data_IF_643249138885
#
_entry.id   IF_643249138885
#
_cell.length_a   1.000
_cell.length_b   1.000
_cell.length_c   1.000
_cell.angle_alpha   90.00
_cell.angle_beta   90.00
_cell.angle_gamma   90.00
#
_symmetry.space_group_name_H-M   'P 1'
#
loop_
_entity.id
_entity.type
_entity.pdbx_description
1 polymer ?
#
# COMPACT_ATOMS: atom_id res chain seq x y z
N UNK A 1 47.20 -33.71 26.97
CA UNK A 1 46.24 -33.00 26.59
C UNK A 1 45.39 -33.23 25.13
N UNK A 2 44.86 -34.05 24.60
CA UNK A 2 44.79 -34.29 22.87
C UNK A 2 43.23 -33.43 22.65
N UNK A 3 43.05 -32.96 22.04
CA UNK A 3 41.75 -32.15 21.71
C UNK A 3 41.21 -33.03 20.62
N UNK A 4 39.94 -33.87 21.09
CA UNK A 4 39.00 -34.51 20.25
C UNK A 4 38.30 -33.51 19.25
N UNK A 5 38.78 -33.17 17.77
CA UNK A 5 37.93 -32.89 16.98
C UNK A 5 36.94 -33.65 16.25
N UNK A 6 35.86 -33.99 16.94
CA UNK A 6 34.77 -34.31 16.24
C UNK A 6 34.40 -33.85 15.06
N UNK A 7 34.69 -34.85 14.02
CA UNK A 7 34.19 -34.51 12.74
C UNK A 7 33.06 -34.86 12.35
N UNK A 8 31.88 -33.94 12.32
CA UNK A 8 30.85 -33.64 11.98
C UNK A 8 30.30 -35.05 10.56
N UNK A 9 29.60 -36.19 10.90
CA UNK A 9 29.00 -37.07 9.75
C UNK A 9 28.99 -36.28 8.83
N UNK A 10 28.92 -36.60 7.32
CA UNK A 10 29.07 -36.51 6.39
C UNK A 10 27.26 -35.95 6.22
N UNK A 11 26.62 -36.98 6.57
CA UNK A 11 25.12 -37.01 6.51
C UNK A 11 24.60 -35.66 7.26
N UNK A 12 25.17 -35.31 8.33
CA UNK A 12 24.33 -34.43 9.06
C UNK A 12 24.81 -33.17 8.03
N UNK A 13 26.14 -32.67 7.49
CA UNK A 13 26.42 -31.89 6.25
C UNK A 13 25.51 -31.66 5.48
N UNK A 14 25.04 -32.64 4.98
CA UNK A 14 23.98 -32.80 3.77
C UNK A 14 22.97 -32.82 4.19
N UNK A 15 22.66 -32.90 5.70
CA UNK A 15 21.05 -32.18 6.12
C UNK A 15 20.92 -30.90 6.34
N UNK A 16 22.07 -30.19 6.92
CA UNK A 16 22.32 -28.65 7.41
C UNK A 16 22.63 -28.06 6.02
N UNK A 17 22.88 -28.67 4.65
CA UNK A 17 23.05 -27.93 3.03
C UNK A 17 20.71 -27.97 3.26
N UNK A 18 20.48 -28.65 3.04
CA UNK A 18 19.23 -29.29 2.57
C UNK A 18 18.14 -28.41 3.02
N UNK A 19 18.07 -28.13 4.51
CA UNK A 19 17.82 -27.33 5.52
C UNK A 19 17.79 -25.67 5.39
N UNK A 20 19.28 -25.73 4.54
CA UNK A 20 19.51 -24.06 4.98
C UNK A 20 19.13 -23.87 2.95
N UNK A 21 18.70 -24.68 2.25
CA UNK A 21 18.03 -24.16 0.65
C UNK A 21 16.66 -24.44 0.73
N UNK A 22 16.13 -25.31 1.69
CA UNK A 22 14.46 -24.97 2.15
C UNK A 22 13.93 -23.76 3.04
N UNK A 23 14.83 -23.23 3.64
CA UNK A 23 14.82 -21.97 4.57
C UNK A 23 15.37 -21.15 3.55
N UNK A 24 15.87 -20.55 2.82
CA UNK A 24 16.04 -19.95 1.54
C UNK A 24 14.66 -19.74 0.72
N UNK A 25 14.45 -20.81 0.52
CA UNK A 25 13.01 -20.83 -0.44
C UNK A 25 11.85 -19.93 0.11
N UNK A 26 11.92 -19.62 1.11
CA UNK A 26 11.03 -19.38 2.06
C UNK A 26 10.53 -17.77 2.02
N UNK A 27 11.36 -16.80 1.98
CA UNK A 27 12.21 -15.62 1.66
C UNK A 27 11.25 -14.93 0.62
N UNK A 28 10.97 -14.93 -0.82
CA UNK A 28 10.46 -14.49 -1.64
C UNK A 28 8.82 -14.13 -1.77
N UNK A 29 8.15 -14.04 -0.72
CA UNK A 29 6.91 -13.50 -1.04
C UNK A 29 6.44 -12.31 0.00
N UNK A 30 5.78 -11.68 -1.23
CA UNK A 30 5.14 -10.12 -0.35
C UNK A 30 6.05 -9.35 -0.57
N UNK A 31 6.18 -8.56 -1.76
CA UNK A 31 6.49 -6.75 -1.80
C UNK A 31 5.12 -6.31 -2.19
N UNK A 32 4.32 -5.83 -1.05
CA UNK A 32 3.38 -5.42 -1.57
C UNK A 32 3.66 -4.25 -2.12
N UNK A 33 3.10 -4.21 -3.64
CA UNK A 33 3.47 -3.18 -4.69
C UNK A 33 2.61 -1.44 -3.88
N UNK A 34 3.21 -1.05 -3.28
CA UNK A 34 2.52 0.27 -2.85
C UNK A 34 1.69 1.09 -4.18
N UNK A 35 0.35 0.78 -3.77
CA UNK A 35 -0.29 1.72 -5.04
C UNK A 35 -0.44 2.77 -4.80
N UNK A 36 0.15 4.21 -5.49
CA UNK A 36 0.31 5.17 -5.62
C UNK A 36 -0.98 5.74 -5.92
N UNK A 37 -1.79 5.84 -4.46
CA UNK A 37 -3.32 6.18 -4.92
C UNK A 37 -3.12 7.72 -4.85
N UNK A 38 -3.84 8.77 -5.89
CA UNK A 38 -3.52 10.25 -5.65
C UNK A 38 -4.33 10.49 -4.79
N UNK A 39 -4.18 11.85 -4.35
CA UNK A 39 -5.12 12.55 -3.03
C UNK A 39 -6.71 12.53 -3.90
N UNK A 40 -6.05 13.17 -5.01
CA UNK A 40 -7.52 13.68 -6.18
C UNK A 40 -7.29 12.48 -6.99
N UNK A 41 -8.63 12.49 -7.53
CA UNK A 41 -8.37 11.22 -8.60
C UNK A 41 -7.91 12.02 -10.11
N UNK A 42 -7.36 11.71 -11.17
CA UNK A 42 -6.44 11.95 -12.20
C UNK A 42 -7.82 12.80 -12.99
N UNK A 43 -9.14 12.73 -12.77
CA UNK A 43 -9.66 13.39 -13.90
C UNK A 43 -9.68 14.84 -13.60
N UNK A 44 -9.49 15.25 -12.27
CA UNK A 44 -9.41 16.16 -11.69
C UNK A 44 -7.99 17.16 -12.25
N UNK A 45 -7.98 17.39 -13.01
CA UNK A 45 -7.05 18.54 -14.12
C UNK A 45 -7.30 19.58 -14.20
N UNK A 46 -6.05 20.62 -14.61
CA UNK A 46 -6.14 21.47 -15.09
C UNK A 46 -6.87 22.11 -16.29
N UNK A 47 -7.78 23.74 -16.21
CA UNK A 47 -8.80 23.82 -17.14
C UNK A 47 -9.71 22.87 -17.97
N UNK A 48 -9.87 21.64 -16.78
CA UNK A 48 -11.30 21.23 -16.55
C UNK A 48 -12.44 21.90 -16.35
N UNK A 49 -13.52 21.26 -16.84
CA UNK A 49 -15.06 22.42 -16.98
C UNK A 49 -15.73 20.98 -15.72
N UNK A 50 -16.45 21.84 -14.55
CA UNK A 50 -17.49 20.78 -13.44
C UNK A 50 -18.63 21.26 -14.63
N UNK A 51 -19.80 20.32 -14.62
CA UNK A 51 -21.25 20.51 -15.07
C UNK A 51 -22.12 21.37 -14.19
N UNK A 52 -23.03 21.95 -14.73
CA UNK A 52 -23.72 22.97 -13.53
C UNK A 52 -24.85 21.78 -13.61
N UNK A 53 -25.32 22.14 -12.68
CA UNK A 53 -27.47 21.96 -12.05
C UNK A 53 -27.44 20.10 -11.89
N UNK A 54 -26.15 19.87 -11.37
CA UNK A 54 -25.97 18.44 -10.78
C UNK A 54 -25.37 18.31 -9.37
N UNK A 55 -25.54 17.23 -8.78
CA UNK A 55 -24.64 16.79 -7.82
C UNK A 55 -23.26 16.08 -7.91
N UNK A 56 -21.93 17.65 -7.78
CA UNK A 56 -21.31 17.41 -8.66
C UNK A 56 -19.61 16.13 -7.35
N UNK A 57 -20.05 15.03 -8.01
CA UNK A 57 -19.05 14.50 -7.47
C UNK A 57 -17.53 14.47 -7.24
N UNK A 58 -16.53 14.91 -6.02
CA UNK A 58 -15.38 14.87 -6.65
C UNK A 58 -14.29 14.00 -5.31
N UNK A 59 -13.51 13.23 -6.14
CA UNK A 59 -12.98 12.59 -5.12
C UNK A 59 -11.33 11.67 -5.40
N UNK A 60 -11.20 11.11 -4.40
CA UNK A 60 -9.87 10.73 -4.46
C UNK A 60 -9.36 9.84 -3.34
N UNK A 61 -7.93 9.55 -2.91
CA UNK A 61 -7.51 8.79 -2.12
C UNK A 61 -7.03 9.40 -0.59
N UNK A 62 -7.04 9.12 0.45
CA UNK A 62 -6.13 9.96 1.80
C UNK A 62 -6.22 8.77 2.69
N UNK A 63 -5.62 8.90 4.21
CA UNK A 63 -5.12 7.57 5.15
C UNK A 63 -6.70 7.69 5.57
N UNK A 64 -7.18 6.28 6.04
CA UNK A 64 -8.02 6.26 6.58
C UNK A 64 -8.57 7.18 7.88
N UNK A 65 -9.76 7.66 7.78
CA UNK A 65 -10.00 8.58 8.95
C UNK A 65 -9.99 9.83 8.34
N UNK A 66 -9.00 10.47 7.15
CA UNK A 66 -8.54 11.51 7.48
C UNK A 66 -9.94 12.60 6.91
N UNK A 67 -10.12 13.62 7.44
CA UNK A 67 -10.90 14.81 7.13
C UNK A 67 -10.39 15.28 5.41
N UNK A 68 -10.93 15.08 4.91
CA UNK A 68 -10.79 15.87 3.38
C UNK A 68 -11.63 17.46 3.25
N UNK A 69 -11.29 18.51 3.05
CA UNK A 69 -11.93 19.74 2.90
C UNK A 69 -11.31 19.97 1.31
N UNK A 70 -13.18 20.13 0.43
CA UNK A 70 -13.05 20.52 -0.87
C UNK A 70 -13.73 21.94 -1.27
N UNK A 71 -13.07 22.98 -1.76
CA UNK A 71 -13.71 24.38 -2.39
C UNK A 71 -13.35 24.45 -3.42
N UNK A 72 -14.53 24.69 -3.96
CA UNK A 72 -15.07 24.97 -5.10
C UNK A 72 -16.50 26.52 -5.50
N UNK A 73 -15.47 27.08 -6.24
CA UNK A 73 -16.31 28.03 -6.37
C UNK A 73 -17.05 28.95 -5.10
N UNK A 74 -16.16 28.81 -4.47
CA UNK A 74 -16.66 29.63 -3.01
C UNK A 74 -17.83 28.68 -2.18
N UNK A 75 -18.19 27.52 -2.49
CA UNK A 75 -18.83 26.25 -1.52
C UNK A 75 -17.49 25.78 -1.06
N UNK A 76 -17.90 24.94 -0.09
CA UNK A 76 -17.10 24.15 0.73
C UNK A 76 -18.11 22.74 1.43
N UNK A 77 -17.10 21.49 0.84
CA UNK A 77 -18.09 20.54 1.46
C UNK A 77 -16.67 19.43 1.85
N UNK A 78 -16.85 18.96 3.12
CA UNK A 78 -16.11 18.04 3.97
C UNK A 78 -16.56 16.77 3.70
N UNK A 79 -15.24 15.74 3.03
CA UNK A 79 -15.33 14.22 3.34
C UNK A 79 -14.54 13.25 4.33
N UNK A 80 -15.00 12.28 4.89
CA UNK A 80 -13.92 11.35 5.75
C UNK A 80 -13.33 9.86 4.42
N UNK A 81 -12.22 9.89 4.76
CA UNK A 81 -11.85 8.80 4.13
C UNK A 81 -12.40 7.60 4.78
N UNK A 82 -12.86 6.84 3.86
CA UNK A 82 -13.06 5.26 4.20
C UNK A 82 -11.89 4.10 4.61
N UNK A 83 -12.09 3.00 5.67
CA UNK A 83 -11.26 2.39 5.60
C UNK A 83 -10.20 1.78 4.72
N UNK A 84 -10.53 2.13 3.18
CA UNK A 84 -9.99 1.71 2.18
C UNK A 84 -8.95 2.86 1.68
N UNK A 85 -9.08 3.89 1.76
CA UNK A 85 -8.68 5.34 2.11
C UNK A 85 -9.23 6.48 1.06
N UNK A 86 -10.81 5.88 0.25
CA UNK A 86 -11.23 6.75 -0.36
C UNK A 86 -12.19 7.57 0.21
N UNK A 87 -12.03 8.73 -0.19
CA UNK A 87 -13.29 9.60 -0.16
C UNK A 87 -13.84 10.31 -0.87
N UNK A 88 -15.27 11.20 -0.79
CA UNK A 88 -16.13 11.60 -2.03
C UNK A 88 -16.91 12.66 -1.62
N UNK A 89 -16.84 13.93 -1.47
CA UNK A 89 -17.50 14.97 -1.73
C UNK A 89 -18.54 15.25 -2.53
N UNK A 90 -19.81 16.12 -2.64
CA UNK A 90 -20.74 15.88 -3.09
C UNK A 90 -21.22 17.78 -2.97
N UNK A 91 -21.40 18.68 -4.15
CA UNK A 91 -22.00 19.77 -4.41
C UNK A 91 -22.51 20.32 -5.58
#
# INVERSE_FOLDING_TARGET
MRLISRKLPRLIRRLLILVFFLAACWIDLVSAVAQDKPFLHSLFTDHMVLQRGINVPVWGWASPGDKVNVSIAGQTATAIADDDGRWMAKF
#
